data_IF_944560360240
#
_entry.id   IF_944560360240
#
_cell.length_a   1.000
_cell.length_b   1.000
_cell.length_c   1.000
_cell.angle_alpha   90.00
_cell.angle_beta   90.00
_cell.angle_gamma   90.00
#
_symmetry.space_group_name_H-M   'P 1'
#
loop_
_entity.id
_entity.type
_entity.pdbx_description
1 polymer ?
#
# COMPACT_ATOMS: atom_id res chain seq x y z
N UNK A 1 11.18 -5.77 -7.87
CA UNK A 1 10.33 -4.73 -7.09
C UNK A 1 9.00 -4.92 -6.25
N UNK A 2 9.05 -4.52 -5.05
CA UNK A 2 7.91 -4.85 -4.13
C UNK A 2 6.49 -4.25 -4.87
N UNK A 3 5.22 -4.91 -5.35
CA UNK A 3 4.07 -4.36 -5.98
C UNK A 3 3.00 -4.29 -4.98
N UNK A 4 3.08 -4.93 -3.84
CA UNK A 4 2.03 -5.05 -2.75
C UNK A 4 2.83 -5.86 -1.82
N UNK A 5 2.56 -5.17 -0.48
CA UNK A 5 2.97 -5.41 0.70
C UNK A 5 1.71 -6.62 1.55
N UNK A 6 1.91 -7.47 2.18
CA UNK A 6 1.13 -8.09 2.89
C UNK A 6 0.31 -7.36 3.99
N UNK A 7 -0.99 -6.46 4.17
CA UNK A 7 -1.34 -6.13 5.54
C UNK A 7 -2.16 -6.84 6.69
N UNK A 8 -1.68 -5.95 7.11
CA UNK A 8 -2.62 -6.95 8.79
C UNK A 8 -3.21 -5.70 9.09
N UNK A 9 -4.52 -5.96 10.27
CA UNK A 9 -5.10 -5.02 10.50
C UNK A 9 -4.36 -4.14 11.79
N UNK A 10 -4.93 -2.83 11.52
CA UNK A 10 -3.69 -1.63 12.55
C UNK A 10 -5.04 -0.63 12.58
N UNK A 11 -4.66 -0.64 14.17
CA UNK A 11 -5.75 0.28 15.10
C UNK A 11 -5.65 2.01 14.31
N UNK A 12 -4.58 2.62 13.81
CA UNK A 12 -4.40 3.83 13.10
C UNK A 12 -4.32 3.89 12.10
N UNK A 13 -5.38 2.64 11.00
CA UNK A 13 -5.62 2.48 9.53
C UNK A 13 -6.75 1.86 9.49
N UNK A 14 -7.20 0.67 9.66
CA UNK A 14 -8.22 0.07 9.88
C UNK A 14 -8.08 -1.29 10.74
N UNK A 15 -9.42 -1.55 11.67
CA UNK A 15 -9.01 -2.78 12.33
C UNK A 15 -10.34 -3.73 12.04
N UNK A 16 -10.40 -3.54 10.83
CA UNK A 16 -11.27 -5.01 10.47
C UNK A 16 -10.44 -6.10 9.75
N UNK A 17 -9.83 -7.08 10.53
CA UNK A 17 -9.93 -7.91 9.84
C UNK A 17 -9.88 -8.56 8.93
N UNK A 18 -10.98 -8.76 8.22
CA UNK A 18 -12.04 -9.01 7.42
C UNK A 18 -11.55 -8.50 6.01
N UNK A 19 -11.15 -7.19 5.70
CA UNK A 19 -10.54 -6.54 4.58
C UNK A 19 -8.84 -7.11 4.53
N UNK A 20 -8.24 -7.80 5.21
CA UNK A 20 -7.06 -8.00 5.20
C UNK A 20 -6.66 -9.93 5.16
N UNK A 21 -7.62 -10.34 5.61
CA UNK A 21 -7.97 -12.16 5.78
C UNK A 21 -8.65 -12.16 6.65
N UNK A 22 -9.57 -13.82 6.01
CA UNK A 22 -10.29 -14.28 6.39
C UNK A 22 -9.58 -15.54 7.55
N UNK A 23 -10.23 -16.46 8.32
CA UNK A 23 -9.93 -17.25 8.82
C UNK A 23 -10.97 -18.45 8.82
N UNK A 24 -10.97 -19.98 8.60
CA UNK A 24 -10.99 -21.29 8.50
C UNK A 24 -11.00 -22.13 9.48
N UNK A 25 -11.57 -22.93 9.54
CA UNK A 25 -11.23 -24.19 10.25
C UNK A 25 -9.80 -24.15 11.04
N UNK A 26 -8.96 -24.48 10.34
CA UNK A 26 -7.62 -24.70 10.24
C UNK A 26 -6.41 -23.61 9.81
N UNK A 27 -7.41 -23.03 8.49
CA UNK A 27 -6.60 -21.68 7.78
C UNK A 27 -6.69 -20.56 7.82
N UNK A 28 -5.90 -19.71 7.76
CA UNK A 28 -5.80 -18.25 7.44
C UNK A 28 -5.68 -17.89 6.09
N UNK A 29 -6.65 -17.33 5.82
CA UNK A 29 -6.78 -17.07 4.54
C UNK A 29 -6.51 -15.56 3.48
N UNK A 30 -5.18 -15.39 3.57
CA UNK A 30 -5.20 -13.94 2.86
C UNK A 30 -5.73 -13.31 1.73
N UNK A 31 -7.39 -13.59 1.69
CA UNK A 31 -8.22 -13.55 0.80
C UNK A 31 -8.95 -12.00 1.04
N UNK A 32 -8.48 -11.33 1.37
CA UNK A 32 -9.32 -9.66 1.95
C UNK A 32 -8.63 -8.66 0.93
N UNK A 33 -9.56 -8.25 0.64
CA UNK A 33 -9.26 -6.69 -0.16
C UNK A 33 -7.87 -6.22 -0.06
N UNK A 34 -7.54 -6.08 0.76
CA UNK A 34 -6.20 -5.51 1.10
C UNK A 34 -5.14 -6.43 0.46
N UNK A 35 -5.02 -7.80 0.09
CA UNK A 35 -4.35 -8.74 0.17
C UNK A 35 -4.53 -9.83 -0.87
N UNK A 36 -5.47 -9.44 -1.86
CA UNK A 36 -6.19 -9.88 -3.18
C UNK A 36 -4.90 -9.24 -3.94
N UNK A 37 -3.97 -10.31 -5.19
CA UNK A 37 -3.35 -9.58 -5.86
C UNK A 37 -4.46 -9.08 -7.45
N UNK A 38 -4.74 -8.16 -8.07
CA UNK A 38 -5.23 -8.16 -9.22
C UNK A 38 -4.77 -8.40 -10.43
N UNK A 39 -5.54 -9.62 -11.25
CA UNK A 39 -3.97 -10.10 -12.16
C UNK A 39 -4.49 -9.24 -13.53
N UNK A 40 -5.76 -8.93 -13.96
CA UNK A 40 -6.60 -8.19 -15.22
C UNK A 40 -6.02 -6.75 -15.32
N UNK A 41 -5.50 -5.90 -13.84
CA UNK A 41 -5.10 -4.47 -14.19
C UNK A 41 -3.69 -4.72 -14.35
N UNK A 42 -2.91 -5.36 -13.44
CA UNK A 42 -1.37 -5.55 -14.39
C UNK A 42 -1.26 -5.88 -15.44
N UNK A 43 -1.78 -7.28 -15.72
CA UNK A 43 -1.45 -7.42 -17.09
C UNK A 43 -2.02 -6.69 -18.17
N UNK A 44 -2.95 -5.94 -18.49
CA UNK A 44 -3.30 -4.84 -18.92
C UNK A 44 -2.38 -3.56 -19.15
N UNK A 45 -2.18 -2.99 -17.83
CA UNK A 45 -1.74 -1.95 -17.91
C UNK A 45 -0.08 -1.81 -17.81
N UNK A 46 0.53 -2.99 -17.65
CA UNK A 46 1.88 -3.49 -16.85
C UNK A 46 2.68 -4.00 -17.33
N UNK A 47 4.02 -4.34 -17.51
CA UNK A 47 4.90 -5.19 -18.51
C UNK A 47 5.57 -6.25 -17.24
N UNK A 48 4.76 -6.46 -16.41
CA UNK A 48 5.44 -7.69 -16.07
C UNK A 48 5.30 -8.95 -16.27
N UNK A 49 6.64 -9.77 -16.02
CA UNK A 49 6.56 -10.78 -16.55
C UNK A 49 6.67 -12.07 -16.00
N UNK A 50 6.97 -11.96 -14.51
CA UNK A 50 6.78 -12.61 -13.44
C UNK A 50 6.53 -12.14 -11.89
N UNK A 51 5.76 -13.05 -11.43
CA UNK A 51 5.50 -12.45 -9.94
C UNK A 51 5.50 -14.04 -8.67
N UNK A 52 6.26 -13.36 -7.40
CA UNK A 52 6.20 -14.23 -7.00
C UNK A 52 5.86 -13.54 -5.36
N UNK A 53 5.24 -14.51 -4.26
CA UNK A 53 4.96 -14.16 -3.07
C UNK A 53 6.58 -14.55 -2.44
N UNK A 54 7.01 -13.30 -1.39
CA UNK A 54 8.13 -13.47 -1.04
C UNK A 54 7.39 -13.30 0.62
N UNK A 55 7.76 -14.52 1.63
CA UNK A 55 7.02 -14.51 2.85
C UNK A 55 8.17 -15.14 4.01
N UNK A 56 7.74 -14.04 4.98
CA UNK A 56 8.43 -14.63 6.15
C UNK A 56 7.44 -15.28 7.71
N UNK A 57 7.09 -16.23 7.79
CA UNK A 57 5.88 -16.41 8.70
C UNK A 57 6.61 -17.50 9.67
N UNK A 58 5.28 -17.83 10.66
CA UNK A 58 5.81 -18.78 11.83
C UNK A 58 4.58 -19.16 12.12
N UNK A 59 4.08 -20.36 12.91
CA UNK A 59 3.25 -20.74 13.35
C UNK A 59 2.75 -21.60 12.49
N UNK A 60 3.00 -21.93 10.96
CA UNK A 60 2.41 -22.54 9.76
C UNK A 60 3.20 -23.89 9.39
N UNK A 61 2.51 -24.77 9.02
CA UNK A 61 3.18 -26.17 8.38
C UNK A 61 3.00 -26.19 6.67
N UNK A 62 1.48 -25.36 6.47
CA UNK A 62 1.19 -25.70 4.67
C UNK A 62 1.15 -24.56 4.42
N UNK A 63 1.53 -23.62 3.28
CA UNK A 63 1.38 -22.67 2.38
C UNK A 63 0.94 -23.07 1.24
N UNK A 64 -0.39 -22.26 0.99
CA UNK A 64 -1.08 -22.94 -0.25
C UNK A 64 -1.18 -21.63 -1.24
N UNK A 65 -0.38 -21.58 -2.96
CA UNK A 65 -0.97 -20.52 -3.66
C UNK A 65 -2.11 -20.52 -4.31
N UNK A 66 -2.90 -19.82 -4.19
CA UNK A 66 -4.52 -19.60 -4.61
C UNK A 66 -4.65 -18.79 -5.94
N UNK A 67 -5.16 -19.68 -7.06
CA UNK A 67 -5.91 -18.10 -7.66
C UNK A 67 -7.28 -18.70 -7.83
N UNK A 68 -8.36 -16.95 -7.51
CA UNK A 68 -9.82 -17.56 -7.14
C UNK A 68 -9.62 -18.25 -6.05
N UNK A 69 -10.48 -19.58 -6.36
CA UNK A 69 -11.14 -20.57 -4.90
C UNK A 69 -10.45 -21.96 -5.43
N UNK A 70 -9.28 -21.60 -6.41
CA UNK A 70 -8.52 -23.18 -6.90
C UNK A 70 -7.05 -22.74 -5.88
N UNK A 71 -6.97 -24.03 -5.46
CA UNK A 71 -5.26 -24.32 -5.07
C UNK A 71 -4.80 -24.36 -6.36
N UNK A 72 -3.57 -23.64 -6.97
CA UNK A 72 -2.68 -23.59 -7.55
C UNK A 72 -1.47 -24.92 -7.40
N UNK A 73 -1.20 -24.82 -5.79
CA UNK A 73 0.22 -25.55 -5.65
C UNK A 73 0.23 -25.12 -4.30
N UNK A 74 0.48 -26.66 -3.61
CA UNK A 74 0.41 -26.61 -2.29
C UNK A 74 1.85 -27.20 -1.82
N UNK A 75 2.58 -26.48 -0.73
CA UNK A 75 4.07 -26.40 -0.51
C UNK A 75 3.83 -26.92 0.84
N UNK A 76 4.86 -27.60 1.52
CA UNK A 76 5.25 -28.42 3.16
C UNK A 76 6.20 -27.09 3.50
N UNK A 77 5.64 -26.49 4.28
CA UNK A 77 6.75 -25.61 5.28
C UNK A 77 7.88 -25.73 6.41
N UNK A 78 7.56 -27.36 6.69
CA UNK A 78 8.58 -28.35 7.45
C UNK A 78 9.46 -28.23 6.72
N UNK A 79 10.03 -28.27 5.46
CA UNK A 79 11.10 -28.90 4.94
C UNK A 79 11.99 -27.66 4.81
N UNK A 80 11.16 -26.42 4.93
CA UNK A 80 12.05 -25.20 5.17
C UNK A 80 12.36 -24.26 6.09
N UNK A 81 11.66 -24.79 7.01
CA UNK A 81 12.25 -24.36 8.63
C UNK A 81 13.69 -24.28 9.38
N UNK A 82 14.69 -23.29 9.08
CA UNK A 82 15.21 -23.62 10.22
C UNK A 82 15.32 -23.83 11.38
N UNK A 83 16.08 -24.82 11.87
CA UNK A 83 15.94 -25.69 13.40
C UNK A 83 16.45 -25.27 14.42
N UNK A 84 16.05 -23.69 14.11
CA UNK A 84 16.24 -22.92 15.50
C UNK A 84 15.40 -21.39 15.96
N UNK A 85 14.71 -21.06 14.61
CA UNK A 85 13.54 -19.73 15.02
C UNK A 85 12.44 -20.40 14.61
N UNK A 86 12.22 -20.94 14.24
CA UNK A 86 10.67 -21.88 13.83
C UNK A 86 10.12 -20.38 12.83
N UNK A 87 10.71 -19.96 12.04
CA UNK A 87 10.81 -18.55 11.17
C UNK A 87 11.02 -19.55 9.57
N UNK A 88 9.87 -19.35 8.91
CA UNK A 88 9.93 -19.82 7.75
C UNK A 88 10.42 -18.30 6.77
N UNK A 89 11.51 -18.41 5.78
CA UNK A 89 11.24 -17.38 4.88
C UNK A 89 11.66 -18.19 3.62
N UNK A 90 10.72 -17.56 2.22
CA UNK A 90 10.77 -18.15 1.02
C UNK A 90 10.25 -17.53 0.23
N UNK A 91 10.72 -17.68 -0.95
CA UNK A 91 10.13 -17.06 -2.62
C UNK A 91 9.48 -18.00 -3.14
N UNK A 92 8.03 -17.55 -3.52
CA UNK A 92 6.81 -18.96 -3.91
C UNK A 92 6.46 -18.02 -5.25
N UNK A 93 6.99 -18.39 -6.71
CA UNK A 93 6.38 -18.48 -7.80
C UNK A 93 5.07 -18.74 -8.40
N UNK A 94 4.43 -17.74 -8.49
CA UNK A 94 3.30 -18.11 -9.30
C UNK A 94 3.20 -18.15 -10.47
N UNK A 95 2.47 -19.17 -11.42
CA UNK A 95 2.40 -19.38 -13.07
C UNK A 95 1.70 -18.01 -13.33
N UNK A 96 2.32 -16.92 -13.10
CA UNK A 96 1.78 -15.75 -13.61
C UNK A 96 1.57 -15.24 -15.31
N UNK A 97 1.78 -16.41 -15.99
CA UNK A 97 2.03 -16.48 -17.55
C UNK A 97 0.61 -17.36 -18.03
N UNK A 98 0.14 -18.06 -17.35
CA UNK A 98 -0.99 -19.01 -17.30
C UNK A 98 -2.66 -18.06 -17.21
N UNK A 99 -2.36 -17.19 -16.15
CA UNK A 99 -3.86 -16.46 -15.89
C UNK A 99 -4.05 -15.01 -16.42
N UNK A 100 -5.12 -14.57 -16.47
CA UNK A 100 -5.20 -13.79 -17.54
C UNK A 100 -6.16 -12.72 -16.56
N UNK A 101 -7.38 -13.12 -15.66
CA UNK A 101 -8.24 -12.96 -14.90
C UNK A 101 -8.15 -13.31 -13.57
N UNK A 102 -9.12 -12.83 -12.46
CA UNK A 102 -9.04 -13.42 -11.30
C UNK A 102 -7.96 -12.52 -10.05
N UNK A 103 -7.68 -13.26 -9.24
CA UNK A 103 -6.93 -12.90 -8.21
C UNK A 103 -5.82 -14.07 -8.01
N UNK A 104 -4.43 -13.29 -7.57
CA UNK A 104 -3.82 -14.48 -6.77
C UNK A 104 -3.87 -13.72 -5.28
N UNK A 105 -3.80 -14.87 -4.70
CA UNK A 105 -3.91 -15.28 -2.91
C UNK A 105 -3.18 -16.28 -2.46
N UNK A 106 -3.04 -16.29 -1.28
CA UNK A 106 -2.43 -17.09 -0.59
C UNK A 106 -3.25 -17.78 0.71
N UNK A 107 -3.48 -19.13 1.38
CA UNK A 107 -3.51 -19.64 2.85
C UNK A 107 -3.01 -20.22 3.51
N UNK A 108 -2.39 -20.06 4.53
CA UNK A 108 -1.65 -21.07 5.68
C UNK A 108 -1.92 -21.59 6.54
N UNK A 109 -1.98 -22.82 6.24
CA UNK A 109 -2.51 -23.87 7.06
C UNK A 109 -2.11 -23.57 9.15
N UNK A 110 -2.33 -23.55 9.97
CA UNK A 110 -1.66 -23.62 11.00
C UNK A 110 -1.79 -24.99 11.76
N UNK A 111 -0.43 -24.66 12.52
CA UNK A 111 0.23 -26.17 12.78
C UNK A 111 -0.11 -26.30 13.84
N UNK A 112 -0.43 -27.05 14.36
CA UNK A 112 -1.33 -28.30 15.32
C UNK A 112 -0.12 -28.87 16.50
N UNK A 113 1.04 -29.29 16.03
CA UNK A 113 1.97 -29.89 16.55
C UNK A 113 2.15 -28.81 17.97
N UNK A 114 2.40 -28.99 19.16
CA UNK A 114 3.05 -27.44 19.78
C UNK A 114 4.27 -28.03 20.35
N UNK A 115 4.45 -28.74 19.92
CA UNK A 115 6.13 -29.27 20.66
C UNK A 115 7.77 -28.68 19.44
N UNK A 116 6.78 -27.68 18.39
CA UNK A 116 7.75 -26.86 17.53
C UNK A 116 7.71 -25.63 17.15
N UNK A 117 7.23 -25.52 17.86
CA UNK A 117 6.63 -23.38 17.57
C UNK A 117 6.10 -22.94 18.62
N UNK A 118 6.13 -21.38 18.51
CA UNK A 118 5.57 -20.92 19.80
C UNK A 118 4.37 -20.52 19.67
N UNK A 119 3.53 -20.35 20.78
CA UNK A 119 2.36 -19.82 20.22
C UNK A 119 1.39 -18.44 19.86
N UNK A 120 2.44 -18.15 19.05
CA UNK A 120 2.29 -16.63 18.22
C UNK A 120 2.17 -17.46 16.87
N UNK A 121 1.46 -16.76 16.09
CA UNK A 121 1.50 -16.82 14.70
C UNK A 121 1.95 -15.41 14.12
N UNK A 122 2.95 -15.55 12.97
CA UNK A 122 3.40 -14.29 12.66
C UNK A 122 3.41 -14.47 10.81
N UNK A 123 3.59 -13.49 10.59
CA UNK A 123 3.69 -13.66 8.81
C UNK A 123 3.93 -11.89 8.51
N UNK A 124 4.88 -11.98 7.32
CA UNK A 124 5.05 -11.01 7.04
C UNK A 124 5.50 -11.44 5.45
N UNK A 125 5.33 -10.07 4.43
CA UNK A 125 6.23 -10.26 2.87
C UNK A 125 5.49 -9.66 2.03
N UNK A 126 5.01 -9.46 0.47
CA UNK A 126 4.76 -8.99 -0.58
C UNK A 126 4.85 -9.70 -1.40
N UNK A 127 3.83 -9.12 -2.58
CA UNK A 127 4.09 -9.39 -3.89
C UNK A 127 5.19 -8.66 -4.51
N UNK A 128 6.11 -9.89 -5.58
CA UNK A 128 7.12 -9.05 -5.99
C UNK A 128 7.08 -9.55 -7.59
N UNK A 129 7.41 -8.34 -8.40
CA UNK A 129 7.12 -8.19 -9.93
C UNK A 129 8.58 -8.21 -10.73
N UNK A 130 8.98 -8.87 -11.47
CA UNK A 130 10.13 -9.04 -11.93
C UNK A 130 9.85 -8.49 -13.71
N UNK A 131 10.62 -8.03 -14.10
CA UNK A 131 10.49 -7.75 -15.72
C UNK A 131 11.62 -8.14 -16.19
N UNK A 132 11.90 -8.36 -17.65
CA UNK A 132 13.19 -8.11 -18.74
C UNK A 132 13.61 -7.07 -19.26
N UNK A 133 12.11 -5.71 -19.04
CA UNK A 133 11.82 -4.75 -19.39
C UNK A 133 13.02 -3.65 -18.41
N UNK A 134 13.32 -2.64 -18.28
CA UNK A 134 13.88 -1.67 -17.87
C UNK A 134 12.46 -0.95 -17.21
N UNK A 135 12.92 -0.65 -15.96
CA UNK A 135 11.49 -0.05 -15.12
C UNK A 135 11.28 1.38 -15.63
N UNK A 136 10.12 2.26 -16.06
CA UNK A 136 10.01 3.60 -15.74
C UNK A 136 11.06 4.46 -14.36
N UNK A 137 11.42 5.36 -14.86
CA UNK A 137 11.99 6.28 -13.53
C UNK A 137 10.60 6.74 -12.69
N UNK A 138 10.23 6.40 -11.92
CA UNK A 138 9.22 6.92 -11.05
C UNK A 138 9.77 8.18 -9.47
N UNK A 139 9.04 8.78 -9.78
CA UNK A 139 9.46 10.04 -8.51
C UNK A 139 8.13 10.71 -8.32
N UNK A 140 7.16 10.39 -7.31
CA UNK A 140 6.01 11.12 -6.87
C UNK A 140 6.37 12.77 -6.02
N UNK A 141 5.38 13.28 -6.60
CA UNK A 141 4.69 15.04 -5.98
C UNK A 141 3.43 14.74 -5.16
N UNK A 142 3.58 14.35 -3.75
CA UNK A 142 1.90 14.39 -3.43
C UNK A 142 1.25 15.98 -2.82
N UNK A 143 0.48 15.99 -3.53
CA UNK A 143 -0.23 17.51 -3.46
C UNK A 143 -1.00 17.53 -2.26
N UNK A 144 -1.44 18.43 -0.78
CA UNK A 144 -2.22 17.78 0.18
C UNK A 144 -2.68 19.33 0.28
N UNK A 145 -4.17 19.63 0.02
CA UNK A 145 -4.47 20.79 0.46
C UNK A 145 -5.24 20.66 1.78
N UNK A 146 -4.65 21.95 2.66
CA UNK A 146 -5.80 22.36 4.07
C UNK A 146 -5.77 23.33 3.92
N UNK A 147 -6.94 23.30 5.23
CA UNK A 147 -7.87 24.46 6.05
C UNK A 147 -8.03 24.34 7.76
N UNK A 148 -7.17 24.33 8.57
CA UNK A 148 -7.90 24.26 9.31
C UNK A 148 -8.09 22.56 10.39
N UNK A 149 -6.85 21.71 9.88
CA UNK A 149 -7.59 20.61 9.85
C UNK A 149 -5.75 20.10 10.77
N UNK A 150 -5.39 20.39 11.47
CA UNK A 150 -4.14 20.48 11.78
C UNK A 150 -3.94 18.86 12.05
N UNK A 151 -5.29 18.22 12.76
CA UNK A 151 -5.17 16.97 13.50
C UNK A 151 -5.10 16.16 12.51
N UNK A 152 -5.74 15.84 11.44
CA UNK A 152 -5.63 15.14 10.37
C UNK A 152 -4.32 15.00 9.38
N UNK A 153 -3.89 16.34 8.97
CA UNK A 153 -2.44 16.37 8.73
C UNK A 153 -1.50 15.91 9.47
N UNK A 154 -1.41 15.77 10.32
CA UNK A 154 -0.85 15.29 11.27
C UNK A 154 -0.64 14.02 11.47
N UNK A 155 -1.65 13.38 11.75
CA UNK A 155 -1.91 12.11 11.91
C UNK A 155 -1.31 11.14 10.91
N UNK A 156 -1.99 11.76 9.55
CA UNK A 156 -1.47 11.06 8.03
C UNK A 156 0.29 11.09 7.78
N UNK A 157 0.75 12.52 8.40
CA UNK A 157 1.82 12.43 8.56
C UNK A 157 3.19 12.19 9.57
N UNK A 158 2.19 11.33 10.69
CA UNK A 158 3.13 10.56 11.29
C UNK A 158 3.15 9.31 10.92
N UNK A 159 1.76 8.68 10.25
CA UNK A 159 2.08 7.55 9.65
C UNK A 159 3.06 7.67 8.22
N UNK A 160 3.27 8.93 7.50
CA UNK A 160 4.06 8.57 6.63
C UNK A 160 5.49 8.33 7.18
N UNK A 161 5.69 9.58 8.07
CA UNK A 161 7.00 9.72 8.10
C UNK A 161 7.45 8.30 8.98
N UNK A 162 6.85 7.72 9.99
CA UNK A 162 7.17 6.06 10.57
C UNK A 162 7.33 5.38 9.05
N UNK A 163 6.78 5.32 7.58
CA UNK A 163 6.72 4.34 7.05
C UNK A 163 8.11 4.53 5.90
N UNK A 164 8.49 5.95 5.97
CA UNK A 164 9.99 6.74 4.93
C UNK A 164 11.09 6.21 6.18
N UNK A 165 11.18 6.30 7.42
CA UNK A 165 12.07 6.08 8.39
C UNK A 165 12.03 4.64 8.68
N UNK A 166 11.14 3.90 8.51
CA UNK A 166 11.08 2.42 8.83
C UNK A 166 10.71 2.67 10.45
N UNK A 167 11.57 1.12 10.87
CA UNK A 167 11.79 1.03 12.24
C UNK A 167 12.82 2.03 13.53
N UNK A 168 13.54 2.97 12.78
CA UNK A 168 14.26 3.90 13.24
C UNK A 168 13.54 4.82 14.05
N UNK A 169 12.38 5.00 14.09
CA UNK A 169 11.25 6.19 14.92
C UNK A 169 11.54 5.18 16.41
N UNK A 170 11.17 3.97 16.47
CA UNK A 170 11.05 3.22 17.63
C UNK A 170 12.39 3.56 18.39
N UNK A 171 13.25 3.52 18.29
CA UNK A 171 14.87 3.38 18.36
C UNK A 171 15.35 5.08 19.19
N UNK A 172 14.77 6.28 18.70
CA UNK A 172 14.47 7.28 19.93
C UNK A 172 13.96 7.48 20.64
N UNK A 173 12.76 6.88 20.91
CA UNK A 173 11.87 6.92 22.15
C UNK A 173 11.56 6.07 23.33
N UNK A 174 11.86 5.42 23.11
CA UNK A 174 11.83 4.14 24.08
C UNK A 174 12.96 4.04 25.03
N UNK A 175 14.35 4.20 25.15
CA UNK A 175 15.24 3.43 26.02
C UNK A 175 16.76 4.75 25.85
N UNK A 176 16.91 5.33 27.02
CA UNK A 176 17.64 5.90 27.21
C UNK A 176 19.11 4.71 28.19
N UNK A 177 19.12 3.91 26.59
CA UNK A 177 20.29 2.78 26.66
C UNK A 177 21.08 2.96 26.19
N UNK A 178 22.54 3.30 26.38
CA UNK A 178 23.59 3.35 25.65
C UNK A 178 23.90 1.94 24.51
N UNK A 179 24.66 2.42 23.58
CA UNK A 179 24.68 1.00 22.31
C UNK A 179 25.78 0.15 22.73
N UNK A 180 25.15 -1.05 23.09
CA UNK A 180 26.19 -2.09 23.91
C UNK A 180 25.42 -3.40 22.99
N UNK A 181 26.36 -4.17 22.43
CA UNK A 181 26.06 -4.98 21.39
C UNK A 181 25.34 -5.81 20.43
N UNK A 182 26.29 -5.15 19.56
CA UNK A 182 26.18 -5.55 17.98
C UNK A 182 27.03 -6.92 17.60
N UNK A 183 26.26 -7.90 18.05
CA UNK A 183 27.15 -9.06 17.19
C UNK A 183 27.27 -9.31 15.27
N UNK A 184 28.34 -9.18 15.28
CA UNK A 184 28.77 -9.11 13.84
C UNK A 184 28.98 -10.78 12.79
N UNK A 185 27.36 -10.59 12.44
CA UNK A 185 27.52 -11.90 11.88
C UNK A 185 26.03 -12.77 11.05
N UNK A 186 24.95 -11.32 11.16
CA UNK A 186 24.14 -11.34 10.12
C UNK A 186 24.39 -10.41 8.87
N UNK A 187 24.16 -11.37 7.89
CA UNK A 187 24.30 -10.26 6.44
C UNK A 187 22.91 -9.72 6.72
N UNK A 188 23.14 -8.56 7.25
CA UNK A 188 21.70 -7.67 7.07
C UNK A 188 21.94 -6.78 5.66
N UNK A 189 21.42 -7.16 4.79
CA UNK A 189 21.34 -6.73 3.01
C UNK A 189 19.55 -5.65 3.48
N UNK A 190 19.73 -4.41 2.81
CA UNK A 190 19.05 -3.39 2.15
C UNK A 190 17.98 -2.79 3.00
N UNK A 191 17.90 -2.08 3.41
CA UNK A 191 16.69 -1.27 4.61
C UNK A 191 15.27 -2.27 4.61
N UNK A 192 15.09 -1.76 6.20
CA UNK A 192 13.84 -1.99 6.20
C UNK A 192 12.69 -1.29 5.88
N UNK A 193 13.10 -0.20 5.27
CA UNK A 193 12.17 0.66 4.18
C UNK A 193 11.77 0.44 2.88
N UNK A 194 10.53 0.67 2.42
CA UNK A 194 10.12 0.07 0.92
C UNK A 194 10.65 1.23 0.16
N UNK A 195 11.20 0.71 -1.18
CA UNK A 195 11.79 1.48 -2.35
C UNK A 195 10.89 2.74 -2.61
N UNK A 196 9.72 2.16 -2.40
CA UNK A 196 8.85 3.77 -2.41
C UNK A 196 9.11 4.89 -2.01
N UNK A 197 9.74 4.83 -0.76
CA UNK A 197 9.73 5.77 -0.02
C UNK A 197 10.79 6.82 -0.16
N UNK A 198 11.98 5.96 -1.02
CA UNK A 198 12.91 7.30 -1.18
C UNK A 198 12.55 8.08 -2.74
N UNK A 199 11.05 7.82 -3.06
CA UNK A 199 10.61 8.34 -4.06
C UNK A 199 9.45 9.51 -4.19
N UNK A 200 9.25 9.87 -3.10
CA UNK A 200 8.13 10.62 -2.62
C UNK A 200 8.38 11.84 -2.08
N UNK A 201 8.07 12.87 -2.59
CA UNK A 201 7.75 14.62 -1.74
C UNK A 201 6.61 14.90 -1.76
N UNK A 202 6.44 15.58 -0.52
CA UNK A 202 4.82 16.13 0.17
C UNK A 202 5.02 17.53 0.17
N UNK A 203 3.94 17.91 -0.84
CA UNK A 203 3.42 20.04 -0.32
C UNK A 203 2.69 19.84 0.33
N UNK A 204 2.26 20.31 1.76
CA UNK A 204 1.38 20.71 1.97
C UNK A 204 0.81 22.12 1.88
N UNK A 205 -0.29 22.21 1.19
CA UNK A 205 -1.25 23.41 0.50
C UNK A 205 -1.78 24.57 2.14
N UNK A 206 -1.17 25.17 2.77
CA UNK A 206 -1.72 25.39 3.81
C UNK A 206 -2.48 26.84 3.80
N UNK A 207 -3.61 26.72 3.53
CA UNK A 207 -4.58 27.84 2.93
C UNK A 207 -5.25 28.55 4.35
N UNK A 208 -4.93 27.38 5.90
CA UNK A 208 -5.38 28.28 6.99
C UNK A 208 -4.21 28.99 7.71
N UNK A 209 -3.35 28.86 7.41
CA UNK A 209 -1.55 29.36 8.06
C UNK A 209 -1.79 29.03 9.73
N UNK A 210 -2.28 27.70 9.38
CA UNK A 210 -2.55 27.41 10.97
C UNK A 210 -1.94 26.19 11.52
N UNK A 211 -0.87 25.33 10.49
CA UNK A 211 -0.01 24.37 10.84
C UNK A 211 1.15 24.60 11.62
N UNK A 212 1.68 25.71 11.29
CA UNK A 212 2.72 26.85 11.92
C UNK A 212 2.58 27.07 13.31
N UNK A 213 0.97 26.92 13.89
CA UNK A 213 0.81 27.25 15.29
C UNK A 213 0.77 25.37 16.21
N UNK A 214 1.29 24.67 15.24
CA UNK A 214 1.23 23.17 15.59
C UNK A 214 2.36 22.81 16.09
N UNK A 215 2.38 23.20 17.81
CA UNK A 215 4.31 22.55 17.75
C UNK A 215 4.47 21.24 17.48
N UNK A 216 3.96 20.06 17.67
CA UNK A 216 3.61 18.81 17.54
C UNK A 216 3.37 18.40 15.87
N UNK A 217 3.05 18.85 15.17
CA UNK A 217 3.52 18.80 13.54
C UNK A 217 4.86 19.94 13.22
N UNK A 218 5.01 20.71 13.60
CA UNK A 218 6.12 21.62 13.00
C UNK A 218 7.36 20.58 13.67
N UNK A 219 7.31 19.96 15.08
CA UNK A 219 8.70 19.39 15.40
C UNK A 219 8.68 18.24 14.89
N UNK A 220 7.66 17.44 14.07
CA UNK A 220 7.37 15.78 13.48
C UNK A 220 8.29 16.56 11.78
N UNK A 221 7.52 17.52 11.69
CA UNK A 221 8.27 17.46 9.72
C UNK A 221 9.25 18.26 10.19
N UNK A 222 10.08 18.64 11.16
CA UNK A 222 11.36 19.08 11.22
C UNK A 222 12.46 17.90 11.19
N UNK A 223 11.98 16.62 11.16
CA UNK A 223 12.53 15.66 10.73
C UNK A 223 12.59 15.30 9.57
N UNK A 224 12.36 15.55 8.37
CA UNK A 224 12.41 15.07 7.20
C UNK A 224 12.51 16.80 6.37
N UNK A 225 13.34 16.14 5.43
CA UNK A 225 13.48 16.90 4.17
C UNK A 225 12.13 16.62 2.69
N UNK A 226 11.68 15.02 2.88
CA UNK A 226 10.45 15.11 2.19
C UNK A 226 8.98 15.74 2.39
N UNK A 227 8.94 16.33 3.34
CA UNK A 227 7.75 17.09 3.34
C UNK A 227 8.19 18.54 3.49
N UNK A 228 7.17 19.30 3.08
CA UNK A 228 7.25 20.80 3.08
C UNK A 228 5.85 21.36 3.14
N UNK A 229 5.97 22.61 3.80
CA UNK A 229 4.65 23.51 4.17
C UNK A 229 4.76 24.87 3.69
N UNK A 230 3.64 24.79 2.49
CA UNK A 230 3.75 26.02 2.27
C UNK A 230 2.34 26.83 2.46
N UNK A 231 2.53 28.01 3.04
CA UNK A 231 1.52 29.19 3.69
C UNK A 231 1.08 29.43 2.27
N UNK A 232 -0.62 29.42 1.54
CA UNK A 232 -1.32 29.97 1.34
C UNK A 232 -2.53 30.68 1.69
N UNK A 233 -3.22 31.47 0.82
CA UNK A 233 -4.42 32.43 1.04
C UNK A 233 -5.47 31.54 0.98
N UNK A 234 -6.72 31.36 1.49
CA UNK A 234 -7.89 30.64 1.23
C UNK A 234 -7.85 30.98 0.12
N UNK A 235 -8.27 30.00 -0.79
CA UNK A 235 -8.78 29.94 -2.06
C UNK A 235 -9.74 28.61 -2.38
N UNK A 236 -10.06 27.96 -1.15
CA UNK A 236 -10.58 26.90 -1.60
C UNK A 236 -9.61 25.78 -1.65
N UNK A 237 -10.65 24.43 -2.15
CA UNK A 237 -9.41 23.38 -3.16
C UNK A 237 -9.02 23.52 -4.01
N UNK A 238 -9.78 24.18 -5.09
CA UNK A 238 -9.38 24.67 -6.23
C UNK A 238 -8.01 24.65 -6.29
N UNK A 239 -8.28 26.19 -5.49
CA UNK A 239 -6.95 26.96 -5.74
C UNK A 239 -5.71 26.69 -4.86
N UNK A 240 -5.93 25.89 -3.21
CA UNK A 240 -5.04 25.41 -3.06
C UNK A 240 -4.21 24.16 -3.98
N UNK A 241 -4.80 23.41 -4.53
CA UNK A 241 -4.63 22.16 -5.29
C UNK A 241 -4.10 22.25 -6.35
N UNK A 242 -4.69 23.44 -6.86
CA UNK A 242 -3.83 24.67 -8.28
C UNK A 242 -2.31 25.25 -7.87
N UNK A 243 -2.07 25.70 -6.70
CA UNK A 243 -0.99 25.92 -6.24
C UNK A 243 -0.11 25.10 -5.35
N UNK A 244 -0.27 24.05 -5.61
CA UNK A 244 0.97 22.51 -5.32
C UNK A 244 1.44 22.02 -6.54
N UNK A 245 -0.13 22.15 -7.51
CA UNK A 245 0.64 21.49 -8.85
C UNK A 245 1.44 22.97 -9.58
N UNK A 246 1.59 23.66 -9.17
CA UNK A 246 2.08 25.58 -9.79
C UNK A 246 3.95 24.31 -8.99
N UNK A 247 3.54 24.49 -7.75
CA UNK A 247 4.98 23.92 -6.82
C UNK A 247 5.41 22.85 -7.49
N UNK A 248 5.06 22.12 -7.50
CA UNK A 248 5.40 20.39 -7.69
C UNK A 248 5.99 21.00 -9.65
N UNK A 249 5.67 21.85 -10.30
CA UNK A 249 5.90 21.55 -11.86
C UNK A 249 7.27 22.61 -11.60
N UNK A 250 7.37 23.98 -10.72
CA UNK A 250 8.12 24.64 -10.64
C UNK A 250 9.56 23.80 -9.88
N UNK A 251 9.67 22.77 -9.17
CA UNK A 251 10.52 22.03 -8.77
C UNK A 251 10.94 20.67 -9.56
N UNK A 252 9.88 20.41 -10.85
CA UNK A 252 9.74 19.10 -11.50
C UNK A 252 11.05 18.74 -11.59
N UNK A 253 11.84 19.75 -12.30
CA UNK A 253 13.91 19.18 -12.41
C UNK A 253 14.89 18.84 -11.26
N UNK A 254 14.45 19.81 -10.14
CA UNK A 254 15.18 19.97 -8.66
C UNK A 254 14.96 18.34 -8.14
N UNK A 255 12.96 18.18 -8.28
CA UNK A 255 13.14 16.72 -7.47
C UNK A 255 12.81 15.44 -8.23
N UNK A 256 13.08 15.83 -9.86
CA UNK A 256 12.66 14.32 -10.65
C UNK A 256 11.58 14.18 -10.57
N UNK A 257 10.56 15.27 -10.65
CA UNK A 257 9.00 14.51 -10.39
C UNK A 257 8.36 14.18 -11.75
N UNK A 258 8.40 13.45 -11.73
CA UNK A 258 7.00 12.58 -12.85
C UNK A 258 5.74 12.41 -12.48
N UNK A 259 5.72 12.14 -11.20
CA UNK A 259 4.01 12.44 -11.40
C UNK A 259 3.38 13.18 -10.07
N UNK A 260 2.19 13.35 -10.38
CA UNK A 260 1.38 14.31 -9.26
C UNK A 260 0.54 13.36 -8.65
N UNK A 261 0.14 13.24 -7.35
CA UNK A 261 -0.69 12.74 -6.64
C UNK A 261 -1.59 13.63 -5.96
N UNK A 262 -3.02 13.99 -5.90
CA UNK A 262 -3.71 14.83 -5.01
C UNK A 262 -4.35 14.16 -4.00
N UNK A 263 -4.42 14.48 -3.04
CA UNK A 263 -4.90 13.69 -1.84
C UNK A 263 -5.39 15.06 -1.01
N UNK A 264 -6.35 14.43 -0.30
CA UNK A 264 -7.22 15.11 0.82
C UNK A 264 -6.19 14.82 2.37
N UNK A 265 -6.53 16.17 2.86
CA UNK A 265 -5.93 16.05 3.97
C UNK A 265 -6.69 15.36 5.34
N UNK A 266 -7.75 14.94 5.22
CA UNK A 266 -8.91 14.23 5.89
C UNK A 266 -8.76 12.70 5.88
N UNK A 267 -8.64 12.12 4.43
CA UNK A 267 -8.74 10.81 3.97
C UNK A 267 -7.81 10.20 4.86
N UNK A 268 -7.69 8.68 5.74
CA UNK A 268 -6.86 8.22 6.16
C UNK A 268 -6.44 7.09 5.03
N UNK A 269 -5.18 7.06 5.15
CA UNK A 269 -4.70 6.26 3.91
C UNK A 269 -3.23 5.07 4.68
N UNK A 270 -3.24 4.07 4.16
CA UNK A 270 -2.20 3.21 4.49
C UNK A 270 -0.93 3.70 3.52
N UNK A 271 0.56 4.07 4.22
CA UNK A 271 1.55 4.00 3.15
C UNK A 271 1.75 3.18 2.30
N UNK A 272 1.55 1.76 2.21
CA UNK A 272 1.31 0.84 1.68
C UNK A 272 0.83 1.25 -0.01
N UNK A 273 0.32 1.97 -0.25
CA UNK A 273 -0.50 2.81 -1.36
C UNK A 273 0.90 3.17 -2.23
N UNK A 274 1.80 3.63 -1.61
CA UNK A 274 3.04 4.29 -2.24
C UNK A 274 3.85 3.51 -2.61
N UNK A 275 3.92 2.34 -2.31
CA UNK A 275 4.37 1.11 -2.70
C UNK A 275 3.38 0.12 -3.56
N UNK A 276 2.42 0.61 -3.96
CA UNK A 276 1.42 -0.32 -5.13
C UNK A 276 1.56 0.90 -6.12
N UNK A 277 1.60 2.07 -5.77
CA UNK A 277 1.59 3.08 -6.98
C UNK A 277 3.12 2.90 -7.63
N UNK A 278 3.88 3.27 -6.74
CA UNK A 278 5.35 3.19 -7.45
C UNK A 278 5.67 1.55 -8.39
N UNK A 279 4.91 0.48 -7.85
CA UNK A 279 5.31 -0.64 -8.75
C UNK A 279 4.40 -0.78 -9.96
N UNK A 280 3.11 0.00 -10.00
CA UNK A 280 2.68 0.06 -10.81
C UNK A 280 3.10 0.60 -12.02
N UNK A 281 3.17 2.05 -11.69
CA UNK A 281 4.19 2.94 -12.68
C UNK A 281 5.44 2.87 -12.89
N UNK A 282 6.43 1.76 -11.91
CA UNK A 282 7.76 1.27 -12.90
C UNK A 282 7.58 0.21 -13.88
N UNK A 283 6.22 0.02 -13.50
CA UNK A 283 6.24 -1.22 -14.58
C UNK A 283 5.27 -0.63 -15.74
N UNK A 284 4.93 0.61 -15.85
CA UNK A 284 3.68 0.55 -17.27
C UNK A 284 4.13 1.07 -18.59
N UNK A 285 3.03 -0.01 -19.65
CA UNK A 285 3.70 0.28 -20.96
C UNK A 285 3.29 1.25 -21.80
N UNK A 286 4.03 1.61 -22.56
CA UNK A 286 4.22 2.80 -23.18
C UNK A 286 3.07 3.32 -23.61
N UNK A 287 2.02 2.65 -23.97
CA UNK A 287 0.90 2.88 -24.37
C UNK A 287 -0.28 3.70 -23.50
N UNK A 288 0.05 3.15 -22.14
CA UNK A 288 -0.45 3.67 -21.23
C UNK A 288 0.30 4.87 -20.50
N UNK A 289 1.46 5.52 -20.87
CA UNK A 289 2.41 6.69 -20.57
C UNK A 289 1.44 7.80 -19.83
N UNK A 290 0.12 8.33 -20.24
CA UNK A 290 -0.77 8.96 -20.02
C UNK A 290 -2.16 8.94 -19.49
N UNK A 291 -1.87 8.05 -18.39
CA UNK A 291 -3.27 6.88 -17.57
C UNK A 291 -3.21 7.53 -16.46
N UNK A 292 -4.40 8.04 -15.65
CA UNK A 292 -4.60 8.72 -14.44
C UNK A 292 -5.15 7.61 -13.08
N UNK A 293 -4.31 7.16 -12.39
CA UNK A 293 -4.81 6.07 -11.38
C UNK A 293 -5.37 7.04 -10.57
N UNK A 294 -6.38 6.19 -10.32
CA UNK A 294 -6.99 6.62 -8.82
C UNK A 294 -7.15 5.58 -8.16
N UNK A 295 -8.00 5.72 -6.26
CA UNK A 295 -7.87 5.12 -5.74
C UNK A 295 -9.75 4.78 -5.49
N UNK A 296 -9.38 3.69 -4.71
CA UNK A 296 -11.09 3.16 -4.41
C UNK A 296 -11.37 4.26 -3.00
N UNK A 297 -12.27 4.93 -3.00
CA UNK A 297 -12.80 5.64 -1.91
C UNK A 297 -13.65 4.64 -1.04
N UNK A 298 -13.09 4.67 0.08
CA UNK A 298 -13.74 3.82 1.64
C UNK A 298 -14.17 5.01 2.50
N UNK A 299 -15.41 4.48 2.90
CA UNK A 299 -15.98 5.07 4.02
C UNK A 299 -15.81 5.63 5.23
N UNK A 300 -15.33 6.68 5.82
CA UNK A 300 -14.31 6.66 7.43
C UNK A 300 -15.42 6.65 8.65
N UNK A 301 -16.50 6.49 8.41
CA UNK A 301 -17.31 6.50 9.36
C UNK A 301 -18.21 4.56 9.68
N UNK A 302 -17.49 4.09 8.42
CA UNK A 302 -17.19 2.44 8.32
C UNK A 302 -16.49 2.32 6.94
N UNK A 303 -14.81 1.98 7.54
CA UNK A 303 -14.04 1.44 7.01
C UNK A 303 -13.82 0.14 5.99
N UNK A 304 -14.97 -0.89 6.33
CA UNK A 304 -15.04 -1.63 5.50
C UNK A 304 -16.36 -1.67 4.24
N UNK A 305 -17.07 -0.38 4.20
CA UNK A 305 -17.57 0.28 3.28
C UNK A 305 -17.01 0.71 1.76
N UNK A 306 -16.53 0.56 0.59
CA UNK A 306 -16.56 1.02 -0.18
C UNK A 306 -17.23 2.03 -0.89
N UNK A 307 -16.99 3.22 -0.87
CA UNK A 307 -18.17 4.11 -1.76
C UNK A 307 -18.00 4.35 -2.95
N UNK A 308 -17.01 4.10 -3.73
CA UNK A 308 -16.70 4.19 -5.26
C UNK A 308 -15.10 3.31 -5.69
N UNK A 309 -15.22 2.78 -6.37
CA UNK A 309 -14.26 1.97 -7.10
C UNK A 309 -14.09 2.73 -8.14
N UNK A 310 -14.68 3.94 -8.92
CA UNK A 310 -15.10 4.05 -10.22
C UNK A 310 -16.19 5.18 -9.83
N UNK A 311 -16.12 6.16 -10.87
CA UNK A 311 -17.41 6.97 -10.86
C UNK A 311 -17.39 7.59 -12.19
N UNK A 312 -18.68 8.29 -12.85
CA UNK A 312 -18.88 8.90 -14.32
C UNK A 312 -19.88 9.85 -13.94
N UNK A 313 -19.46 10.73 -14.82
CA UNK A 313 -20.73 12.31 -14.72
C UNK A 313 -21.44 12.11 -15.54
N UNK A 314 -23.00 12.14 -15.59
CA UNK A 314 -23.77 12.23 -16.42
C UNK A 314 -25.02 12.69 -16.10
N UNK A 315 -25.79 13.57 -16.71
CA UNK A 315 -27.32 13.86 -16.87
C UNK A 315 -27.13 14.74 -15.55
N UNK A 316 -26.08 15.73 -15.32
CA UNK A 316 -25.89 16.20 -14.11
C UNK A 316 -26.02 15.96 -12.78
N UNK A 317 -25.37 14.57 -12.75
CA UNK A 317 -24.75 13.49 -11.48
C UNK A 317 -24.49 12.67 -11.58
N UNK A 318 -23.49 12.45 -10.20
CA UNK A 318 -22.63 11.28 -10.28
C UNK A 318 -23.07 10.25 -10.39
N UNK A 319 -22.77 8.59 -10.87
CA UNK A 319 -23.49 7.63 -11.12
C UNK A 319 -22.24 6.65 -10.71
N UNK A 320 -22.84 5.93 -9.83
CA UNK A 320 -22.12 4.75 -9.31
C UNK A 320 -22.62 3.25 -9.76
N UNK A 321 -22.21 2.52 -10.18
CA UNK A 321 -23.28 1.32 -10.33
C UNK A 321 -22.89 0.37 -8.81
N UNK A 322 -22.12 0.47 -8.22
CA UNK A 322 -21.81 -0.18 -7.15
C UNK A 322 -21.38 0.32 -5.67
N UNK A 323 -22.45 1.44 -5.41
CA UNK A 323 -22.61 2.09 -4.11
C UNK A 323 -22.38 1.00 -2.65
N UNK A 324 -21.57 1.43 -2.13
CA UNK A 324 -21.60 1.16 -0.69
C UNK A 324 -21.40 -0.07 -0.60
N UNK A 325 -20.42 -0.87 -0.88
CA UNK A 325 -20.53 -2.48 -1.09
C UNK A 325 -19.10 -2.64 -0.02
N UNK A 326 -19.84 -3.55 0.88
CA UNK A 326 -19.30 -4.11 1.92
C UNK A 326 -17.85 -5.66 1.35
N UNK A 327 -16.69 -4.51 1.39
CA UNK A 327 -15.55 -5.41 1.63
C UNK A 327 -14.92 -6.41 1.75
N UNK A 328 -15.55 -6.56 3.71
CA UNK A 328 -15.42 -7.79 3.77
C UNK A 328 -15.73 -9.28 3.20
N UNK A 329 -16.38 -9.21 2.72
CA UNK A 329 -16.73 -10.57 1.74
C UNK A 329 -15.44 -10.79 0.23
N UNK A 330 -14.78 -11.62 -0.06
CA UNK A 330 -14.22 -11.77 -0.61
C UNK A 330 -14.91 -11.91 -2.52
N UNK A 331 -15.95 -12.46 -2.26
CA UNK A 331 -17.01 -12.36 -3.25
C UNK A 331 -17.15 -10.86 -3.72
N UNK A 332 -16.98 -9.73 -3.09
CA UNK A 332 -17.08 -8.55 -3.39
C UNK A 332 -16.11 -8.16 -4.19
N UNK A 333 -14.97 -8.42 -3.26
CA UNK A 333 -13.56 -7.99 -3.29
C UNK A 333 -13.17 -8.44 -4.76
N UNK A 334 -13.78 -9.96 -5.37
CA UNK A 334 -12.90 -10.69 -6.28
C UNK A 334 -14.28 -10.44 -7.58
N UNK A 335 -14.99 -9.64 -7.24
CA UNK A 335 -15.68 -9.42 -8.20
C UNK A 335 -15.46 -9.19 -9.63
N UNK A 336 -16.17 -9.78 -10.52
CA UNK A 336 -15.29 -9.61 -11.94
C UNK A 336 -15.66 -7.55 -12.08
N UNK A 337 -16.76 -6.49 -11.35
CA UNK A 337 -16.61 -5.38 -12.01
C UNK A 337 -15.46 -4.74 -11.14
N UNK A 338 -14.97 -5.26 -10.23
CA UNK A 338 -14.13 -4.86 -9.17
C UNK A 338 -12.44 -5.03 -9.75
N UNK A 339 -12.44 -6.46 -10.45
CA UNK A 339 -10.93 -7.02 -10.89
C UNK A 339 -10.84 -6.71 -12.37
N UNK A 340 -12.01 -6.16 -12.98
CA UNK A 340 -11.68 -5.63 -14.33
C UNK A 340 -11.50 -4.64 -14.66
N UNK A 341 -11.01 -4.33 -15.81
CA UNK A 341 -10.76 -3.33 -17.05
C UNK A 341 -11.42 -2.44 -18.01
N UNK A 342 -12.92 -3.49 -17.93
CA UNK A 342 -14.04 -2.58 -18.72
C UNK A 342 -13.98 -1.50 -19.12
N UNK A 343 -14.02 -0.30 -17.98
CA UNK A 343 -14.50 0.68 -17.73
C UNK A 343 -13.17 2.03 -17.49
N UNK A 344 -12.00 1.71 -18.29
CA UNK A 344 -10.69 2.91 -17.82
C UNK A 344 -11.29 4.11 -18.70
N UNK A 345 -11.96 4.40 -19.60
CA UNK A 345 -12.52 5.61 -20.15
C UNK A 345 -13.44 6.20 -19.77
N UNK A 346 -14.48 5.11 -18.91
CA UNK A 346 -15.76 5.86 -18.79
C UNK A 346 -15.70 6.03 -17.36
N UNK A 347 -15.21 5.94 -16.34
CA UNK A 347 -14.48 6.01 -15.20
C UNK A 347 -13.64 7.21 -14.63
N UNK A 348 -13.63 8.04 -13.95
CA UNK A 348 -12.70 8.72 -13.26
C UNK A 348 -13.06 8.56 -11.51
N UNK A 349 -11.21 8.18 -10.87
CA UNK A 349 -11.27 8.10 -9.57
C UNK A 349 -11.32 9.53 -9.10
N UNK A 350 -12.39 9.89 -8.42
CA UNK A 350 -12.30 11.24 -7.70
C UNK A 350 -11.32 11.72 -6.50
N UNK A 351 -10.67 10.61 -6.03
CA UNK A 351 -9.84 10.49 -4.90
C UNK A 351 -8.79 9.82 -5.10
#
# INVERSE_FOLDING_TARGET
MNLQTILHPSTDICNEPELYFHQDDIFDLYDGYFNLFYIEKHKKYTFIDSLELVLECSGYDVLELMHDREVIRSIDLKKDMDAGSGIIEGRFAYPYTQYDKGVFWFRLRRCLEKTLHSDITYVEGFYEGRSSQMCNPVNLGLNICTYKREQYVLRNMKSLIRWIEGDRAEASDVLGIEPGFKDNNSSMTESDTPEASGHIHVFIIDNGKSLGDCKEFTDLVASTNNIEVIPNDNTGGAGGFSRGMIEAMNRREELSLTHLLMMDDDAVFDPDLFTRLYGFLSFLKKEYAMISVGGALFRGDYRYIQHAAGEWFENFRIVNEHPLVDMRSYENAAALWMTGTEHERDRYGAW
#
